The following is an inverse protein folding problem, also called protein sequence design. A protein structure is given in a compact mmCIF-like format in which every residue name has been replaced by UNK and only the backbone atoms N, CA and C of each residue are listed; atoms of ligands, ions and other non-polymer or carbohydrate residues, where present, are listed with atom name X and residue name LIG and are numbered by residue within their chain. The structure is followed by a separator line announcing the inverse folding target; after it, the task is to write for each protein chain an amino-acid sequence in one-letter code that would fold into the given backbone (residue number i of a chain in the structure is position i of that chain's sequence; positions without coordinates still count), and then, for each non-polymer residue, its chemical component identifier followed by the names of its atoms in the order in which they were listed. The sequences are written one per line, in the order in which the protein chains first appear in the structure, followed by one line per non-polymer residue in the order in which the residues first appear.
data_IF_180522073081
#
_entry.id   IF_180522073081
#
_cell.length_a   1.000
_cell.length_b   1.000
_cell.length_c   1.000
_cell.angle_alpha   90.00
_cell.angle_beta   90.00
_cell.angle_gamma   90.00
#
_symmetry.space_group_name_H-M   'P 1'
#
loop_
_entity.id
_entity.type
_entity.pdbx_description
1 polymer ?
#
# COMPACT_ATOMS: atom_id res chain seq x y z
N UNK A 1 9.14 -17.65 30.83
CA UNK A 1 7.39 -16.75 31.33
C UNK A 1 7.50 -15.50 30.94
N UNK A 2 8.93 -14.79 31.35
CA UNK A 2 8.71 -13.27 30.80
C UNK A 2 8.43 -12.60 29.65
N UNK A 3 9.46 -13.79 28.53
CA UNK A 3 9.92 -13.14 27.44
C UNK A 3 8.00 -13.00 26.66
N UNK A 4 7.20 -14.47 27.17
CA UNK A 4 6.14 -14.80 26.41
C UNK A 4 5.35 -13.48 26.60
N UNK A 5 5.20 -12.79 28.18
CA UNK A 5 4.19 -11.67 28.58
C UNK A 5 4.71 -10.68 27.46
N UNK A 6 6.24 -10.37 27.50
CA UNK A 6 6.62 -8.80 26.49
C UNK A 6 6.17 -9.14 25.02
N UNK A 7 5.79 -10.60 24.39
CA UNK A 7 5.62 -10.70 23.25
C UNK A 7 3.51 -9.82 23.44
N UNK A 8 3.23 -11.05 24.36
CA UNK A 8 1.51 -10.62 24.00
C UNK A 8 1.44 -8.87 24.44
N UNK A 9 2.28 -8.28 25.45
CA UNK A 9 1.89 -6.74 25.50
C UNK A 9 2.27 -5.95 24.33
N UNK A 10 3.40 -6.14 23.63
CA UNK A 10 4.00 -5.52 22.37
C UNK A 10 3.05 -5.44 21.01
N UNK A 11 2.13 -6.71 21.04
CA UNK A 11 1.43 -7.38 20.16
C UNK A 11 -0.17 -6.73 20.10
N UNK A 12 -0.55 -6.65 21.56
CA UNK A 12 -1.90 -6.14 22.08
C UNK A 12 -1.56 -4.56 21.71
N UNK A 13 0.00 -3.26 22.10
CA UNK A 13 0.14 -2.25 21.95
C UNK A 13 0.07 -1.94 20.51
N UNK A 14 0.68 -3.01 19.72
CA UNK A 14 0.35 -2.77 18.32
C UNK A 14 -0.70 -2.51 17.80
N UNK A 15 -1.65 -3.83 18.01
CA UNK A 15 -2.92 -3.83 17.37
C UNK A 15 -3.77 -2.26 18.06
N UNK A 16 -3.70 -1.61 19.45
CA UNK A 16 -4.32 -0.50 19.74
C UNK A 16 -3.56 0.64 18.93
N UNK A 17 -2.25 0.56 18.71
CA UNK A 17 -1.86 1.30 17.56
C UNK A 17 -2.41 2.02 16.30
N UNK A 18 -2.89 0.02 15.64
CA UNK A 18 -3.52 -0.03 14.37
C UNK A 18 -4.91 0.55 14.58
N UNK A 19 -6.04 0.33 15.22
CA UNK A 19 -6.95 0.86 15.98
C UNK A 19 -7.17 2.42 15.90
N UNK A 20 -6.17 2.63 16.10
CA UNK A 20 -6.25 4.52 16.29
C UNK A 20 -5.76 4.75 15.18
N UNK A 21 -4.61 4.44 14.22
CA UNK A 21 -4.22 4.77 13.39
C UNK A 21 -5.14 4.72 12.12
N UNK A 22 -6.32 3.61 11.86
CA UNK A 22 -7.34 3.36 11.24
C UNK A 22 -8.50 4.83 11.17
N UNK A 23 -8.95 5.44 12.68
CA UNK A 23 -9.27 6.59 12.61
C UNK A 23 -8.88 7.78 12.42
N UNK A 24 -7.38 7.92 12.53
CA UNK A 24 -6.56 8.64 11.51
C UNK A 24 -7.03 8.74 10.19
N UNK A 25 -6.49 7.60 9.51
CA UNK A 25 -6.66 7.71 8.31
C UNK A 25 -7.91 8.00 7.78
N UNK A 26 -8.61 7.54 8.17
CA UNK A 26 -10.53 8.11 7.90
C UNK A 26 -10.57 9.42 8.04
N UNK A 27 -10.18 10.60 8.91
CA UNK A 27 -10.27 11.49 8.90
C UNK A 27 -9.65 12.22 8.02
N UNK A 28 -8.69 12.03 7.55
CA UNK A 28 -7.38 13.07 6.60
C UNK A 28 -8.55 12.74 5.40
N UNK A 29 -9.25 11.29 4.88
CA UNK A 29 -10.04 11.38 3.62
C UNK A 29 -11.36 12.37 3.34
N UNK A 30 -11.62 12.45 2.04
CA UNK A 30 -13.13 13.60 2.11
C UNK A 30 -14.15 11.96 2.47
N UNK A 31 -15.12 12.59 3.03
CA UNK A 31 -16.25 12.46 3.75
C UNK A 31 -16.76 10.94 3.04
N UNK A 32 -17.52 11.16 1.85
CA UNK A 32 -17.56 9.94 0.87
C UNK A 32 -17.17 8.21 0.84
N UNK A 33 -15.14 9.12 1.06
CA UNK A 33 -14.43 8.15 0.81
C UNK A 33 -14.21 7.23 2.67
N UNK A 34 -14.22 8.55 3.51
CA UNK A 34 -14.28 8.00 5.19
C UNK A 34 -15.28 7.23 5.24
N UNK A 35 -16.33 7.27 4.70
CA UNK A 35 -17.42 6.79 5.01
C UNK A 35 -17.60 5.23 4.52
N UNK A 36 -17.45 5.43 3.22
CA UNK A 36 -16.77 3.79 3.01
C UNK A 36 -16.29 2.86 3.81
N UNK A 37 -14.90 3.67 4.08
CA UNK A 37 -13.77 2.99 4.84
C UNK A 37 -14.17 2.64 5.98
N UNK A 38 -15.05 3.25 6.43
CA UNK A 38 -15.09 2.94 8.06
C UNK A 38 -16.39 1.92 8.18
N UNK A 39 -16.79 1.67 7.07
CA UNK A 39 -17.52 0.62 6.76
C UNK A 39 -17.43 -1.17 6.83
N UNK A 40 -15.70 -0.70 6.30
CA UNK A 40 -15.44 -2.07 5.58
C UNK A 40 -14.45 -2.72 6.38
N UNK A 41 -14.22 -4.27 6.26
CA UNK A 41 -13.48 -5.12 7.50
C UNK A 41 -12.06 -4.47 7.45
N UNK A 42 -11.27 -4.63 8.29
CA UNK A 42 -9.99 -4.58 8.29
C UNK A 42 -9.17 -5.15 9.10
N UNK A 43 -8.16 -5.42 8.83
CA UNK A 43 -7.07 -6.73 9.72
C UNK A 43 -6.09 -5.53 10.23
N UNK A 44 -5.54 -6.59 11.69
CA UNK A 44 -4.48 -5.84 12.45
C UNK A 44 -3.41 -6.97 12.70
N UNK A 45 -2.40 -7.07 13.06
CA UNK A 45 -1.42 -7.84 13.69
C UNK A 45 -2.22 -8.87 14.68
N UNK A 46 -2.29 -10.41 14.40
CA UNK A 46 -0.72 -11.14 13.89
C UNK A 46 -1.39 -11.48 11.93
N UNK A 47 -2.59 -11.14 11.89
CA UNK A 47 -2.94 -11.58 10.55
C UNK A 47 -2.53 -10.79 9.22
N UNK A 48 -2.18 -9.35 9.54
CA UNK A 48 -1.72 -8.54 8.68
C UNK A 48 -0.09 -8.72 8.36
N UNK A 49 0.76 -8.79 9.03
CA UNK A 49 2.05 -9.27 9.16
C UNK A 49 2.11 -10.94 8.67
N UNK A 50 0.97 -11.83 8.77
CA UNK A 50 1.21 -12.97 7.60
C UNK A 50 0.87 -12.93 6.41
N UNK A 51 0.19 -11.62 5.86
CA UNK A 51 -0.17 -10.82 4.57
C UNK A 51 1.25 -10.69 3.99
N UNK A 52 2.10 -9.61 4.93
CA UNK A 52 2.79 -8.66 4.01
C UNK A 52 3.93 -9.85 4.14
N UNK A 53 3.91 -10.97 4.94
CA UNK A 53 4.97 -11.48 4.80
C UNK A 53 5.12 -12.32 3.37
N UNK A 54 3.43 -12.72 3.37
CA UNK A 54 3.36 -13.63 1.68
C UNK A 54 3.74 -12.70 0.74
N UNK A 55 3.56 -11.35 0.97
CA UNK A 55 3.97 -10.48 -0.32
C UNK A 55 5.48 -10.48 -0.51
N UNK A 56 6.52 -10.62 0.95
CA UNK A 56 7.87 -10.57 1.01
C UNK A 56 8.17 -12.03 0.07
N UNK A 57 7.55 -13.06 0.57
CA UNK A 57 7.83 -14.37 -0.06
C UNK A 57 7.94 -14.59 -1.35
N UNK A 58 6.80 -14.21 -2.25
CA UNK A 58 6.15 -14.14 -3.10
C UNK A 58 7.51 -13.47 -4.20
N UNK A 59 8.42 -12.32 -3.75
CA UNK A 59 9.53 -11.99 -4.68
C UNK A 59 10.58 -12.19 -4.02
N UNK A 60 10.69 -13.24 -3.43
CA UNK A 60 12.37 -13.75 -2.14
C UNK A 60 12.64 -12.58 -1.66
N UNK A 61 11.76 -12.17 -1.03
CA UNK A 61 12.14 -10.66 -0.20
C UNK A 61 13.09 -9.84 -0.44
N UNK A 62 13.15 -9.55 -2.14
CA UNK A 62 14.03 -8.52 -2.82
C UNK A 62 12.71 -7.38 -3.14
N UNK A 63 12.04 -7.63 -2.85
CA UNK A 63 10.67 -6.52 -3.05
C UNK A 63 11.56 -4.97 -2.64
N UNK A 64 11.64 -4.34 -3.43
CA UNK A 64 12.30 -2.74 -3.58
C UNK A 64 13.49 -2.63 -3.26
N UNK A 65 14.41 -3.71 -3.36
CA UNK A 65 16.09 -4.04 -3.89
C UNK A 65 16.42 -3.43 -5.39
N UNK A 66 17.54 -3.10 -5.70
CA UNK A 66 18.65 -3.33 -6.21
C UNK A 66 18.18 -4.29 -7.07
N UNK A 67 18.70 -5.41 -6.63
CA UNK A 67 18.15 -7.12 -7.00
C UNK A 67 17.04 -7.17 -8.02
N UNK A 68 15.92 -6.85 -7.40
CA UNK A 68 14.08 -6.86 -7.68
C UNK A 68 14.43 -5.93 -8.99
N UNK A 69 14.64 -4.56 -9.29
CA UNK A 69 14.51 -3.98 -10.44
C UNK A 69 15.45 -4.98 -11.33
N UNK A 70 17.08 -5.35 -10.97
CA UNK A 70 17.34 -5.88 -12.41
C UNK A 70 16.71 -7.12 -12.43
N UNK A 71 15.90 -8.35 -11.32
CA UNK A 71 15.59 -9.30 -11.87
C UNK A 71 13.92 -9.50 -12.69
N UNK A 72 13.50 -8.28 -12.36
CA UNK A 72 11.60 -7.86 -12.48
C UNK A 72 11.61 -6.62 -12.85
N UNK A 73 12.80 -6.26 -14.12
CA UNK A 73 12.42 -5.46 -14.51
C UNK A 73 11.08 -4.73 -15.46
N UNK A 74 10.40 -6.01 -15.81
CA UNK A 74 8.81 -5.59 -16.73
C UNK A 74 7.72 -5.30 -15.11
N UNK A 75 8.20 -5.67 -13.98
CA UNK A 75 6.72 -5.43 -12.59
C UNK A 75 7.26 -4.49 -12.40
N UNK A 76 8.09 -3.33 -12.76
CA UNK A 76 8.68 -2.08 -11.87
C UNK A 76 8.63 -0.71 -12.69
N UNK A 77 8.19 -0.18 -12.48
CA UNK A 77 7.96 1.28 -13.50
C UNK A 77 8.07 2.30 -12.17
N UNK A 78 9.54 3.51 -12.96
CA UNK A 78 9.82 4.61 -12.02
C UNK A 78 9.33 6.09 -12.64
N UNK A 79 8.47 6.76 -12.18
CA UNK A 79 7.96 8.13 -12.48
C UNK A 79 8.22 8.70 -11.87
N UNK A 80 8.48 10.45 -12.41
CA UNK A 80 8.79 11.60 -11.51
C UNK A 80 7.34 12.42 -11.05
N UNK A 81 6.62 12.06 -11.90
CA UNK A 81 5.10 12.89 -11.83
C UNK A 81 3.86 11.99 -11.09
N UNK A 82 3.38 12.56 -10.42
CA UNK A 82 2.11 12.22 -9.49
C UNK A 82 0.96 11.84 -10.76
N UNK A 83 0.72 12.53 -11.31
CA UNK A 83 0.07 12.34 -12.97
C UNK A 83 0.61 11.03 -13.99
N UNK A 84 1.87 10.64 -13.63
CA UNK A 84 2.27 9.53 -14.49
C UNK A 84 1.15 8.49 -13.82
N UNK A 85 1.51 8.07 -12.05
CA UNK A 85 0.85 7.51 -11.52
C UNK A 85 -0.32 7.03 -11.45
N UNK A 86 -1.30 8.28 -11.64
CA UNK A 86 -2.76 8.03 -11.71
C UNK A 86 -2.68 7.58 -12.83
N UNK A 87 -2.33 7.90 -13.96
CA UNK A 87 -2.43 7.44 -15.33
C UNK A 87 -2.14 5.67 -15.59
N UNK A 88 -1.38 5.49 -14.58
CA UNK A 88 -0.79 3.81 -14.92
C UNK A 88 -2.26 3.16 -13.91
N UNK A 89 -2.53 3.95 -12.65
CA UNK A 89 -3.67 3.40 -11.92
C UNK A 89 -4.77 3.10 -12.76
N UNK A 90 -4.96 4.34 -13.40
CA UNK A 90 -6.34 3.91 -14.21
C UNK A 90 -6.09 3.18 -15.30
N UNK A 91 -5.07 2.88 -15.90
CA UNK A 91 -5.26 1.86 -16.90
C UNK A 91 -5.46 0.25 -16.27
N UNK A 92 -4.70 0.02 -15.07
CA UNK A 92 -5.34 -1.50 -14.81
C UNK A 92 -6.81 -1.55 -14.54
N UNK A 93 -7.08 -3.16 -14.67
CA UNK A 93 -8.29 -3.10 -15.41
C UNK A 93 -9.34 -3.33 -14.07
N UNK A 94 -10.16 -2.82 -13.95
CA UNK A 94 -11.16 -2.65 -12.72
C UNK A 94 -11.89 -4.18 -12.57
N UNK A 95 -11.56 -5.13 -11.78
CA UNK A 95 -12.21 -5.97 -11.45
C UNK A 95 -13.28 -6.05 -10.07
N UNK A 96 -13.93 -6.62 -9.67
CA UNK A 96 -15.21 -6.51 -8.79
C UNK A 96 -14.42 -7.52 -7.58
N UNK A 97 -13.54 -8.24 -7.49
CA UNK A 97 -12.50 -8.45 -6.50
C UNK A 97 -12.42 -8.19 -5.38
N UNK A 98 -11.96 -8.42 -4.41
CA UNK A 98 -11.64 -7.62 -2.72
C UNK A 98 -10.49 -7.61 -3.30
N UNK A 99 -9.98 -6.69 -2.58
CA UNK A 99 -8.57 -6.29 -2.33
C UNK A 99 -7.87 -5.78 -0.88
N UNK A 100 -6.74 -5.77 -0.32
CA UNK A 100 -6.32 -5.35 0.60
C UNK A 100 -5.64 -4.08 0.35
N UNK A 101 -5.80 -3.13 1.21
CA UNK A 101 -5.51 -1.75 0.89
C UNK A 101 -4.70 -1.19 1.78
N UNK A 102 -3.17 -0.96 2.43
CA UNK A 102 -2.39 -0.83 3.29
C UNK A 102 -1.71 0.69 2.43
N UNK A 103 -1.96 1.14 4.06
CA UNK A 103 -1.39 2.93 3.40
C UNK A 103 0.22 2.87 4.44
N UNK A 104 1.02 4.39 3.58
CA UNK A 104 2.37 4.10 3.97
C UNK A 104 2.58 4.71 5.55
N UNK A 105 1.13 4.97 6.21
CA UNK A 105 1.53 5.46 7.95
C UNK A 105 1.54 4.30 8.88
N UNK A 106 2.76 4.63 9.80
CA UNK A 106 3.34 3.66 10.77
C UNK A 106 2.20 3.30 10.95
N UNK A 107 2.28 1.92 11.34
CA UNK A 107 0.98 0.87 11.85
C UNK A 107 -0.61 0.85 10.96
N UNK A 108 -0.24 1.53 9.96
CA UNK A 108 -1.62 1.25 9.02
C UNK A 108 -2.29 -0.14 9.02
N UNK A 109 -3.17 -0.54 9.67
CA UNK A 109 -4.28 -1.55 9.48
C UNK A 109 -4.67 -1.94 7.67
N UNK A 110 -4.70 -3.04 7.44
CA UNK A 110 -4.54 -3.59 6.13
C UNK A 110 -6.71 -3.52 5.91
N UNK A 111 -7.32 -2.57 5.05
CA UNK A 111 -8.60 -2.91 4.96
C UNK A 111 -8.46 -3.59 3.77
N UNK A 112 -10.14 -3.59 3.81
CA UNK A 112 -10.49 -4.85 2.59
C UNK A 112 -11.47 -4.00 1.89
N UNK A 113 -11.36 -3.93 0.59
CA UNK A 113 -11.93 -2.81 -0.42
C UNK A 113 -12.50 -3.90 -1.71
N UNK A 114 -12.98 -3.24 -2.61
CA UNK A 114 -13.17 -3.73 -3.81
C UNK A 114 -12.07 -3.06 -4.76
N UNK A 115 -11.99 -3.65 -5.25
CA UNK A 115 -10.30 -3.45 -6.47
C UNK A 115 -10.64 -2.21 -7.19
N UNK A 116 -12.52 -2.72 -7.88
CA UNK A 116 -12.73 -1.40 -8.81
C UNK A 116 -13.37 -0.21 -7.95
N UNK A 117 -13.50 -0.32 -6.59
CA UNK A 117 -13.49 1.29 -6.23
C UNK A 117 -12.36 1.62 -5.43
N UNK A 118 -11.51 0.89 -5.14
CA UNK A 118 -10.02 1.79 -4.75
C UNK A 118 -9.38 2.16 -6.10
N UNK A 119 -9.42 1.68 -7.37
CA UNK A 119 -8.54 2.11 -8.56
C UNK A 119 -9.28 3.41 -8.82
N UNK A 120 -11.20 3.65 -9.02
CA UNK A 120 -11.84 4.42 -9.39
C UNK A 120 -11.63 5.75 -8.18
N UNK A 121 -11.30 5.44 -7.22
CA UNK A 121 -11.44 6.81 -6.25
C UNK A 121 -9.62 6.69 -5.58
N UNK A 122 -9.14 6.06 -6.49
CA UNK A 122 -7.67 6.03 -6.49
C UNK A 122 -6.92 7.42 -6.24
N UNK A 123 -6.86 8.77 -6.70
CA UNK A 123 -6.52 9.68 -6.19
C UNK A 123 -6.99 10.86 -5.55
N UNK A 124 -8.41 10.55 -4.74
CA UNK A 124 -8.42 11.41 -3.61
C UNK A 124 -7.85 10.52 -2.13
N UNK A 125 -7.75 8.45 -2.42
CA UNK A 125 -7.52 8.04 -1.73
C UNK A 125 -5.86 8.56 -1.38
N UNK A 126 -5.21 9.01 -2.20
CA UNK A 126 -3.64 9.21 -2.10
C UNK A 126 -3.34 10.50 -2.00
N UNK A 127 -4.24 10.98 -2.16
CA UNK A 127 -3.93 12.95 -1.64
C UNK A 127 -4.46 12.76 -0.23
N UNK A 128 -5.19 11.76 0.17
CA UNK A 128 -5.73 11.95 1.29
C UNK A 128 -5.07 11.64 2.65
N UNK A 129 -4.26 10.72 1.87
CA UNK A 129 -2.94 10.49 3.20
C UNK A 129 -1.67 10.96 2.38
N UNK A 130 -1.55 11.96 1.72
CA UNK A 130 -0.37 13.05 1.43
C UNK A 130 0.34 12.16 0.90
N UNK A 131 -0.09 11.68 -0.45
CA UNK A 131 0.95 10.86 -1.41
C UNK A 131 2.08 9.84 -0.41
N UNK A 132 1.49 9.63 0.33
CA UNK A 132 2.16 8.13 0.84
C UNK A 132 2.46 7.08 0.50
N UNK A 133 2.87 5.72 0.68
CA UNK A 133 2.99 4.91 0.08
C UNK A 133 1.25 4.51 -0.06
N UNK A 134 1.10 3.43 -1.10
CA UNK A 134 -0.27 2.94 -1.17
C UNK A 134 -0.23 1.55 -2.03
N UNK A 135 -0.41 0.43 -0.80
CA UNK A 135 -0.39 -0.49 -1.25
C UNK A 135 -2.14 -1.24 -1.59
N UNK A 136 -2.31 -2.07 -2.89
CA UNK A 136 -3.19 -2.86 -3.40
C UNK A 136 -3.12 -4.06 -3.81
N UNK A 137 -3.39 -5.25 -3.15
CA UNK A 137 -3.16 -6.56 -3.68
C UNK A 137 -4.25 -7.60 -3.23
N UNK A 138 -4.55 -8.81 -3.91
CA UNK A 138 -5.33 -9.37 -3.53
C UNK A 138 -4.91 -10.18 -2.41
N UNK A 139 -6.08 -11.39 -1.26
CA UNK A 139 -5.36 -12.03 -0.23
C UNK A 139 -4.31 -13.53 -0.83
N UNK A 140 -4.53 -13.56 -2.23
CA UNK A 140 -4.50 -14.99 -2.86
C UNK A 140 -2.71 -14.76 -3.39
N UNK A 141 -2.43 -12.97 -3.55
CA UNK A 141 -1.00 -12.42 -4.27
C UNK A 141 -1.29 -12.65 -5.72
N UNK A 142 -2.64 -12.77 -6.51
CA UNK A 142 -2.64 -12.97 -7.80
C UNK A 142 -2.23 -11.57 -8.51
N UNK A 143 -2.78 -10.63 -7.91
CA UNK A 143 -2.97 -9.19 -8.30
C UNK A 143 -1.87 -8.63 -7.08
N UNK A 144 -1.27 -7.28 -7.70
CA UNK A 144 -0.68 -6.45 -6.55
C UNK A 144 -0.21 -4.98 -7.30
N UNK A 145 -0.28 -4.00 -6.75
CA UNK A 145 -0.56 -2.75 -6.97
C UNK A 145 0.54 -1.90 -6.32
N UNK A 146 1.56 -1.42 -6.07
CA UNK A 146 2.17 -1.08 -4.96
C UNK A 146 3.19 -0.07 -5.62
N UNK A 147 2.65 1.40 -4.71
CA UNK A 147 2.92 2.56 -5.22
C UNK A 147 3.91 2.92 -3.72
N UNK A 148 4.91 3.39 -4.19
CA UNK A 148 6.08 3.99 -2.98
C UNK A 148 6.57 5.64 -3.03
N UNK A 149 6.64 6.14 -2.96
CA UNK A 149 7.27 7.51 -2.76
C UNK A 149 8.56 7.77 -2.21
N UNK A 150 9.51 7.77 -2.84
CA UNK A 150 11.25 7.87 -2.23
C UNK A 150 11.66 8.98 -2.70
N UNK A 151 12.59 9.85 -1.60
CA UNK A 151 13.15 11.60 -2.40
C UNK A 151 14.49 10.59 -3.06
N UNK A 152 14.73 11.51 -3.82
CA UNK A 152 15.52 10.98 -4.97
C UNK A 152 16.06 12.30 -6.37
N UNK A 153 16.82 11.28 -7.01
CA UNK A 153 16.69 11.73 -8.75
C UNK A 153 16.38 10.99 -9.94
N UNK A 154 16.21 11.07 -10.65
CA UNK A 154 15.92 10.08 -12.05
C UNK A 154 16.98 10.60 -12.86
N UNK A 155 18.00 9.52 -13.10
CA UNK A 155 19.02 9.94 -14.20
C UNK A 155 18.84 11.06 -15.31
N UNK A 156 17.68 10.44 -15.83
CA UNK A 156 17.33 11.18 -17.35
C UNK A 156 16.16 12.13 -17.05
N UNK A 157 15.51 12.68 -16.21
CA UNK A 157 14.29 14.01 -16.07
C UNK A 157 14.86 14.13 -15.03
N UNK A 158 14.97 15.79 -14.82
CA UNK A 158 15.97 16.29 -13.73
C UNK A 158 14.49 17.31 -13.29
N UNK A 159 13.60 16.51 -12.30
CA UNK A 159 12.53 17.56 -12.03
C UNK A 159 13.72 17.50 -10.70
N UNK A 160 13.17 19.52 -10.25
CA UNK A 160 13.61 20.23 -9.42
C UNK A 160 12.77 19.82 -7.92
N UNK A 161 11.49 19.00 -7.91
CA UNK A 161 10.61 18.57 -7.23
C UNK A 161 11.22 17.40 -6.02
N UNK A 162 12.31 16.97 -6.06
CA UNK A 162 13.16 16.52 -5.56
C UNK A 162 12.18 14.69 -4.74
N UNK A 163 11.11 14.37 -5.61
CA UNK A 163 10.20 12.94 -5.31
C UNK A 163 9.94 12.31 -6.39
N UNK A 164 9.63 11.31 -6.62
CA UNK A 164 10.05 9.94 -7.87
C UNK A 164 9.04 9.12 -6.74
N UNK A 165 8.73 8.19 -7.79
CA UNK A 165 7.10 7.35 -7.54
C UNK A 165 7.73 5.85 -8.03
N UNK A 166 7.47 4.78 -7.48
CA UNK A 166 7.97 3.43 -7.58
C UNK A 166 7.00 2.61 -8.18
N UNK A 167 6.56 2.22 -9.04
CA UNK A 167 5.53 1.55 -9.10
C UNK A 167 5.55 -0.13 -9.20
N UNK A 168 5.32 -0.77 -7.84
CA UNK A 168 5.44 -2.21 -8.52
C UNK A 168 4.48 -3.24 -8.73
N UNK A 169 4.10 -3.81 -9.89
CA UNK A 169 2.85 -4.45 -10.02
C UNK A 169 2.79 -5.41 -10.48
N UNK A 170 2.19 -6.63 -10.42
CA UNK A 170 1.59 -8.06 -11.01
C UNK A 170 0.57 -8.17 -11.01
N UNK A 171 0.36 -9.36 -11.79
CA UNK A 171 -0.88 -9.69 -12.08
C UNK A 171 -1.94 -8.90 -13.44
N UNK A 172 -2.58 -9.47 -14.07
CA UNK A 172 -3.64 -8.81 -14.60
C UNK A 172 -4.98 -8.38 -14.19
#
# INVERSE_FOLDING_TARGET
MKDSYKKQLAEKLKIAKQKSQRNNIIRHLPLPLADVLKNRPYMTTPKLETILMGVNQKWGFALHTHEFIKKYPDNRIEVSWEKDVLQFVASTEPTHKHACLLTGFENSPLFIVERHWAVQHFQALWEGIGLKDLWLFDEELTFGLLICRYGGYIEHDPNPGEYFYAITYWGE
#
